data_IF_096198388759
#
_entry.id   IF_096198388759
#
_cell.length_a   1.000
_cell.length_b   1.000
_cell.length_c   1.000
_cell.angle_alpha   90.00
_cell.angle_beta   90.00
_cell.angle_gamma   90.00
#
_symmetry.space_group_name_H-M   'P 1'
#
loop_
_entity.id
_entity.type
_entity.pdbx_description
1 polymer ?
2 non-polymer ?
3 non-polymer ?
4 water ?
#
# COMPACT_ATOMS: atom_id res chain seq x y z
N UNK A 1 -12.58 5.14 12.76
CA UNK A 1 -12.39 5.00 11.31
C UNK A 1 -13.51 4.20 10.69
N UNK A 2 -14.01 4.69 9.57
CA UNK A 2 -14.86 3.88 8.73
C UNK A 2 -14.00 3.14 7.71
N UNK A 3 -14.65 2.54 6.72
CA UNK A 3 -13.98 1.67 5.78
C UNK A 3 -13.42 2.35 4.55
N UNK A 4 -13.85 3.57 4.26
CA UNK A 4 -13.57 4.21 2.96
C UNK A 4 -12.30 5.06 2.91
N UNK A 5 -11.41 4.72 1.98
CA UNK A 5 -10.28 5.58 1.65
C UNK A 5 -10.65 6.37 0.41
N UNK A 6 -10.47 7.67 0.46
CA UNK A 6 -10.67 8.43 -0.74
C UNK A 6 -9.52 9.39 -0.93
N UNK A 7 -9.65 10.25 -1.94
CA UNK A 7 -8.57 11.17 -2.28
C UNK A 7 -9.11 12.58 -2.43
N UNK A 8 -8.17 13.52 -2.54
CA UNK A 8 -8.51 14.91 -2.80
C UNK A 8 -7.80 15.37 -4.06
N UNK A 9 -8.20 16.53 -4.55
CA UNK A 9 -7.76 17.02 -5.84
C UNK A 9 -6.31 17.53 -5.89
N UNK A 10 -5.86 18.20 -4.82
CA UNK A 10 -4.57 18.90 -4.85
C UNK A 10 -3.84 19.20 -3.53
N UNK A 11 -3.30 20.42 -3.43
CA UNK A 11 -2.27 20.78 -2.44
C UNK A 11 -2.89 21.24 -1.14
N UNK A 12 -4.18 21.59 -1.20
CA UNK A 12 -4.89 22.10 -0.03
C UNK A 12 -6.33 21.63 -0.09
N UNK A 13 -6.92 21.47 1.08
CA UNK A 13 -8.31 21.04 1.22
C UNK A 13 -9.25 22.12 0.75
N UNK A 14 -10.27 21.72 0.01
CA UNK A 14 -11.34 22.61 -0.41
C UNK A 14 -12.46 22.51 0.61
N UNK A 15 -13.52 23.29 0.41
CA UNK A 15 -14.59 23.34 1.40
C UNK A 15 -15.27 22.00 1.43
N UNK A 16 -15.34 21.39 0.25
CA UNK A 16 -16.02 20.12 0.09
C UNK A 16 -15.21 18.92 0.64
N UNK A 17 -13.88 18.97 0.48
CA UNK A 17 -13.01 17.99 1.08
C UNK A 17 -13.22 17.98 2.59
N UNK A 18 -13.28 19.17 3.16
CA UNK A 18 -13.47 19.32 4.59
C UNK A 18 -14.77 18.72 5.08
N UNK A 19 -15.88 19.02 4.41
CA UNK A 19 -17.15 18.42 4.79
C UNK A 19 -17.11 16.90 4.66
N UNK A 20 -16.37 16.36 3.69
CA UNK A 20 -16.31 14.90 3.50
C UNK A 20 -15.40 14.20 4.53
N UNK A 21 -14.28 14.80 4.91
CA UNK A 21 -13.37 14.16 5.85
C UNK A 21 -14.00 14.01 7.25
N UNK A 22 -14.98 14.85 7.54
CA UNK A 22 -15.75 14.75 8.78
C UNK A 22 -16.78 13.60 8.80
N UNK A 23 -16.99 12.91 7.68
CA UNK A 23 -17.97 11.84 7.66
C UNK A 23 -17.36 10.55 8.19
N UNK A 24 -18.06 9.88 9.11
CA UNK A 24 -17.47 8.75 9.83
C UNK A 24 -17.29 7.48 8.98
N UNK A 25 -17.81 7.48 7.77
CA UNK A 25 -17.50 6.39 6.85
C UNK A 25 -16.08 6.50 6.28
N UNK A 26 -15.50 7.69 6.29
CA UNK A 26 -14.15 7.81 5.81
C UNK A 26 -13.25 7.17 6.87
N UNK A 27 -12.28 6.37 6.45
CA UNK A 27 -11.33 5.83 7.37
C UNK A 27 -9.97 6.42 7.06
N UNK A 28 -9.73 6.73 5.80
CA UNK A 28 -8.42 7.19 5.41
C UNK A 28 -8.35 7.95 4.11
N UNK A 29 -7.22 8.61 3.94
CA UNK A 29 -6.98 9.43 2.80
C UNK A 29 -5.72 8.89 2.13
N UNK A 30 -5.81 8.70 0.81
CA UNK A 30 -4.66 8.26 0.04
C UNK A 30 -4.18 9.39 -0.86
N UNK A 31 -2.89 9.69 -0.70
CA UNK A 31 -2.28 10.84 -1.32
C UNK A 31 -1.59 10.41 -2.61
N UNK A 32 -1.51 11.33 -3.58
CA UNK A 32 -0.77 11.05 -4.79
C UNK A 32 0.24 12.18 -5.05
N UNK A 33 0.87 12.17 -6.22
CA UNK A 33 1.90 13.15 -6.52
C UNK A 33 1.19 14.47 -6.61
N UNK A 34 -0.04 14.40 -7.11
CA UNK A 34 -0.81 15.63 -7.36
C UNK A 34 -1.12 16.41 -6.07
N UNK A 35 -0.91 15.77 -4.93
CA UNK A 35 -1.19 16.38 -3.66
C UNK A 35 0.10 16.89 -3.04
N UNK A 36 1.19 16.81 -3.78
CA UNK A 36 2.46 17.13 -3.19
C UNK A 36 3.15 18.23 -3.96
N UNK A 37 3.34 19.36 -3.31
CA UNK A 37 4.12 20.41 -3.94
C UNK A 37 5.48 20.52 -3.25
N UNK A 38 5.48 20.55 -1.91
CA UNK A 38 6.72 20.69 -1.14
C UNK A 38 6.56 20.23 0.31
N UNK A 39 7.71 20.01 0.96
CA UNK A 39 7.73 19.49 2.32
C UNK A 39 6.79 20.23 3.24
N UNK A 40 6.89 21.55 3.37
CA UNK A 40 6.02 22.29 4.31
C UNK A 40 4.56 22.23 3.90
N UNK A 41 4.30 22.31 2.60
CA UNK A 41 2.94 22.19 2.10
C UNK A 41 2.35 20.84 2.45
N UNK A 42 3.14 19.77 2.31
CA UNK A 42 2.69 18.42 2.62
C UNK A 42 2.28 18.33 4.09
N UNK A 43 3.13 18.86 4.98
CA UNK A 43 2.84 18.89 6.44
C UNK A 43 1.58 19.66 6.74
N UNK A 44 1.44 20.81 6.12
CA UNK A 44 0.24 21.65 6.31
C UNK A 44 -1.06 20.94 5.92
N UNK A 45 -1.04 20.21 4.80
CA UNK A 45 -2.20 19.45 4.31
C UNK A 45 -2.57 18.25 5.17
N UNK A 46 -1.55 17.50 5.61
CA UNK A 46 -1.82 16.37 6.48
C UNK A 46 -2.38 16.86 7.80
N UNK A 47 -1.88 18.00 8.28
CA UNK A 47 -2.39 18.63 9.50
C UNK A 47 -3.84 19.05 9.31
N UNK A 48 -4.15 19.58 8.12
CA UNK A 48 -5.51 20.03 7.78
C UNK A 48 -6.48 18.85 7.63
N UNK A 49 -5.97 17.72 7.16
CA UNK A 49 -6.76 16.51 7.03
C UNK A 49 -7.14 15.98 8.41
N UNK A 50 -6.18 15.93 9.32
CA UNK A 50 -6.46 15.37 10.63
C UNK A 50 -7.42 16.28 11.39
N UNK A 51 -7.26 17.58 11.19
CA UNK A 51 -8.07 18.60 11.84
C UNK A 51 -9.53 18.48 11.36
N UNK A 52 -9.74 18.39 10.05
CA UNK A 52 -11.09 18.30 9.51
C UNK A 52 -11.82 17.01 9.91
N UNK A 53 -11.08 15.95 10.25
CA UNK A 53 -11.71 14.71 10.65
C UNK A 53 -12.05 14.72 12.13
N UNK A 54 -11.36 15.56 12.89
CA UNK A 54 -11.60 15.66 14.33
C UNK A 54 -11.66 14.28 14.95
N UNK A 55 -10.81 13.39 14.48
CA UNK A 55 -10.78 12.02 14.98
C UNK A 55 -9.61 11.26 14.34
N UNK A 56 -9.17 10.17 14.96
CA UNK A 56 -8.07 9.50 14.29
C UNK A 56 -8.45 9.19 12.85
N UNK A 57 -7.50 9.35 11.91
CA UNK A 57 -7.73 8.96 10.53
C UNK A 57 -6.37 8.58 9.89
N UNK A 58 -6.41 7.72 8.87
CA UNK A 58 -5.19 7.23 8.24
C UNK A 58 -4.78 8.09 7.05
N UNK A 59 -3.49 8.36 6.93
CA UNK A 59 -2.97 9.04 5.74
C UNK A 59 -2.01 8.06 5.10
N UNK A 60 -2.35 7.59 3.90
CA UNK A 60 -1.55 6.59 3.21
C UNK A 60 -1.02 7.11 1.90
N UNK A 61 -0.02 6.43 1.36
CA UNK A 61 0.52 6.78 0.05
C UNK A 61 1.25 5.57 -0.53
N UNK A 62 1.37 5.51 -1.84
CA UNK A 62 2.15 4.48 -2.51
C UNK A 62 3.58 4.95 -2.61
N UNK A 63 4.38 4.64 -1.59
CA UNK A 63 5.78 5.08 -1.60
C UNK A 63 6.67 3.84 -1.52
N UNK A 64 6.92 3.21 -2.67
CA UNK A 64 7.62 1.91 -2.73
C UNK A 64 9.11 2.11 -3.03
N UNK A 65 9.41 3.23 -3.68
CA UNK A 65 10.73 3.46 -4.24
C UNK A 65 10.68 3.17 -5.73
N UNK A 66 11.56 3.79 -6.50
CA UNK A 66 11.69 3.47 -7.92
C UNK A 66 10.58 4.05 -8.79
N UNK A 67 9.86 3.18 -9.46
CA UNK A 67 8.83 3.65 -10.37
C UNK A 67 7.61 4.18 -9.64
N UNK A 68 7.53 3.93 -8.34
CA UNK A 68 6.44 4.42 -7.55
C UNK A 68 6.92 5.13 -6.29
N UNK A 69 7.10 6.44 -6.42
CA UNK A 69 7.44 7.27 -5.32
C UNK A 69 6.70 8.56 -5.58
N UNK A 70 5.59 8.77 -4.88
CA UNK A 70 4.77 9.95 -5.09
C UNK A 70 5.50 11.21 -4.70
N UNK A 71 6.23 11.14 -3.60
CA UNK A 71 6.94 12.29 -3.07
C UNK A 71 8.44 12.14 -3.30
N UNK A 72 8.95 12.88 -4.29
CA UNK A 72 10.36 12.78 -4.66
C UNK A 72 11.16 14.03 -4.31
N UNK A 73 10.72 15.19 -4.77
CA UNK A 73 11.40 16.46 -4.45
C UNK A 73 11.37 16.77 -2.98
N UNK A 74 12.55 16.95 -2.38
CA UNK A 74 12.66 17.26 -0.95
C UNK A 74 12.65 16.01 -0.08
N UNK A 75 12.72 14.86 -0.73
CA UNK A 75 12.77 13.57 -0.07
C UNK A 75 14.02 12.86 -0.53
N UNK A 76 14.41 11.81 0.19
CA UNK A 76 15.42 10.91 -0.31
C UNK A 76 14.77 10.04 -1.37
N UNK A 77 15.48 9.87 -2.48
CA UNK A 77 15.06 9.05 -3.58
C UNK A 77 15.34 7.61 -3.20
N UNK A 78 14.30 6.79 -3.29
CA UNK A 78 14.37 5.40 -2.93
C UNK A 78 14.39 4.54 -4.19
N UNK A 79 15.31 3.59 -4.25
CA UNK A 79 15.51 2.86 -5.48
C UNK A 79 14.41 1.85 -5.74
N UNK A 80 14.31 1.36 -6.99
CA UNK A 80 13.42 0.25 -7.27
C UNK A 80 13.67 -0.91 -6.33
N UNK A 81 12.61 -1.47 -5.79
CA UNK A 81 12.69 -2.63 -4.91
C UNK A 81 13.68 -3.67 -5.43
N UNK A 82 13.84 -3.69 -6.74
CA UNK A 82 14.62 -4.70 -7.42
C UNK A 82 16.12 -4.58 -7.12
N UNK A 83 16.61 -3.36 -6.98
CA UNK A 83 18.05 -3.12 -6.85
C UNK A 83 18.64 -3.84 -5.63
N UNK A 84 17.97 -3.78 -4.48
CA UNK A 84 18.57 -4.31 -3.25
C UNK A 84 19.28 -5.64 -3.53
N UNK A 85 18.58 -6.59 -4.12
CA UNK A 85 19.11 -7.94 -4.18
C UNK A 85 20.25 -8.05 -5.19
N UNK A 86 20.49 -6.96 -5.93
CA UNK A 86 21.54 -6.95 -6.94
C UNK A 86 22.89 -6.47 -6.37
N UNK A 87 22.86 -5.74 -5.26
CA UNK A 87 24.07 -5.38 -4.53
C UNK A 87 24.50 -6.62 -3.78
N UNK A 88 25.77 -6.78 -3.45
CA UNK A 88 26.14 -7.98 -2.66
C UNK A 88 25.88 -7.68 -1.20
N UNK A 89 25.23 -6.56 -0.97
CA UNK A 89 24.91 -6.04 0.34
C UNK A 89 23.39 -6.00 0.60
N UNK A 90 22.65 -6.77 -0.19
CA UNK A 90 21.19 -6.62 -0.35
C UNK A 90 20.31 -6.57 0.89
N UNK A 91 20.44 -7.53 1.77
CA UNK A 91 19.64 -7.49 2.99
C UNK A 91 19.94 -6.21 3.77
N UNK A 92 21.22 -5.90 3.96
CA UNK A 92 21.57 -4.70 4.72
C UNK A 92 20.92 -3.47 4.07
N UNK A 93 20.94 -3.40 2.73
CA UNK A 93 20.46 -2.21 2.03
C UNK A 93 18.95 -2.13 1.91
N UNK A 94 18.26 -3.27 1.88
CA UNK A 94 16.81 -3.28 1.74
C UNK A 94 16.20 -2.71 3.00
N UNK A 95 16.78 -3.13 4.12
CA UNK A 95 16.34 -2.65 5.45
C UNK A 95 16.55 -1.13 5.54
N UNK A 96 17.70 -0.64 5.12
CA UNK A 96 17.95 0.80 5.11
C UNK A 96 16.93 1.51 4.22
N UNK A 97 16.68 0.90 3.07
CA UNK A 97 15.69 1.42 2.12
C UNK A 97 14.32 1.56 2.77
N UNK A 98 13.85 0.48 3.37
CA UNK A 98 12.55 0.47 4.02
C UNK A 98 12.48 1.42 5.20
N UNK A 99 13.60 1.55 5.92
CA UNK A 99 13.60 2.37 7.10
C UNK A 99 13.58 3.82 6.69
N UNK A 100 14.37 4.16 5.68
CA UNK A 100 14.48 5.54 5.21
C UNK A 100 13.16 5.97 4.60
N UNK A 101 12.57 5.13 3.76
CA UNK A 101 11.30 5.48 3.15
C UNK A 101 10.29 5.76 4.25
N UNK A 102 10.07 4.77 5.12
CA UNK A 102 9.13 4.92 6.24
C UNK A 102 9.41 6.13 7.15
N UNK A 103 10.67 6.29 7.55
CA UNK A 103 11.05 7.36 8.47
C UNK A 103 10.64 8.74 7.95
N UNK A 104 10.84 8.99 6.66
CA UNK A 104 10.57 10.30 6.08
C UNK A 104 9.08 10.62 5.86
N UNK A 105 8.27 9.59 5.61
CA UNK A 105 6.84 9.79 5.52
C UNK A 105 6.36 10.22 6.88
N UNK A 106 6.89 9.54 7.88
CA UNK A 106 6.41 9.73 9.23
C UNK A 106 6.80 11.15 9.64
N UNK A 107 7.98 11.56 9.21
CA UNK A 107 8.48 12.91 9.53
C UNK A 107 7.60 13.98 8.92
N UNK A 108 6.75 13.61 7.95
CA UNK A 108 5.81 14.55 7.31
C UNK A 108 4.36 14.20 7.61
N UNK A 109 4.13 13.41 8.66
CA UNK A 109 2.80 13.16 9.21
C UNK A 109 1.97 12.19 8.34
N UNK A 110 2.66 11.30 7.64
CA UNK A 110 2.00 10.20 6.95
C UNK A 110 2.08 8.91 7.78
N UNK A 111 0.97 8.20 7.87
CA UNK A 111 0.89 6.97 8.67
C UNK A 111 1.59 5.81 7.97
N UNK A 112 1.26 5.58 6.70
CA UNK A 112 1.75 4.40 6.03
C UNK A 112 2.00 4.55 4.53
N UNK A 113 2.91 3.71 4.03
CA UNK A 113 3.13 3.50 2.60
C UNK A 113 2.54 2.14 2.29
N UNK A 114 1.89 2.03 1.14
CA UNK A 114 1.31 0.77 0.76
C UNK A 114 2.45 -0.06 0.22
N UNK A 115 3.09 -0.83 1.10
CA UNK A 115 4.23 -1.65 0.69
C UNK A 115 4.57 -2.65 1.79
N UNK A 116 5.25 -3.75 1.46
CA UNK A 116 5.98 -3.99 0.24
C UNK A 116 5.24 -4.82 -0.81
N UNK A 117 5.67 -4.65 -2.04
CA UNK A 117 5.32 -5.55 -3.12
C UNK A 117 5.97 -6.91 -2.86
N UNK A 118 5.14 -7.95 -2.72
CA UNK A 118 5.57 -9.34 -2.53
C UNK A 118 5.38 -10.14 -3.83
N UNK A 119 5.10 -9.44 -4.93
CA UNK A 119 5.01 -10.13 -6.21
C UNK A 119 6.39 -10.68 -6.64
N UNK A 120 6.35 -11.80 -7.37
CA UNK A 120 7.54 -12.43 -7.89
C UNK A 120 7.67 -12.31 -9.39
N UNK A 121 8.84 -11.83 -9.85
CA UNK A 121 9.17 -11.85 -11.26
C UNK A 121 9.13 -10.45 -11.81
N UNK A 122 9.65 -10.28 -13.01
CA UNK A 122 9.67 -8.96 -13.62
C UNK A 122 8.89 -8.92 -14.93
N UNK A 123 8.36 -10.05 -15.36
CA UNK A 123 7.71 -10.12 -16.68
C UNK A 123 6.35 -9.39 -16.75
N UNK A 124 5.70 -9.17 -15.63
CA UNK A 124 4.49 -8.38 -15.64
C UNK A 124 4.83 -6.91 -15.84
N UNK A 125 4.52 -6.38 -17.01
CA UNK A 125 4.94 -5.05 -17.38
C UNK A 125 4.69 -4.06 -16.25
N UNK A 126 3.53 -4.19 -15.59
CA UNK A 126 3.13 -3.20 -14.61
C UNK A 126 3.88 -3.33 -13.29
N UNK A 127 4.34 -4.54 -12.95
CA UNK A 127 5.09 -4.73 -11.71
C UNK A 127 6.56 -4.45 -11.97
N UNK A 128 7.19 -5.26 -12.82
CA UNK A 128 8.53 -4.96 -13.31
C UNK A 128 9.50 -4.85 -12.17
N UNK A 129 10.29 -3.78 -12.12
CA UNK A 129 11.34 -3.66 -11.12
C UNK A 129 10.80 -3.16 -9.78
N UNK A 130 9.49 -3.29 -9.59
CA UNK A 130 8.81 -2.99 -8.33
C UNK A 130 8.92 -4.20 -7.43
N UNK A 131 9.31 -5.34 -8.03
CA UNK A 131 9.43 -6.58 -7.28
C UNK A 131 10.86 -6.77 -6.73
N UNK A 132 10.96 -7.50 -5.62
CA UNK A 132 12.24 -7.69 -4.97
C UNK A 132 13.04 -8.81 -5.61
N UNK A 133 12.38 -9.66 -6.39
CA UNK A 133 13.06 -10.84 -6.95
C UNK A 133 12.23 -11.69 -7.88
N UNK A 134 12.91 -12.66 -8.52
CA UNK A 134 12.32 -13.59 -9.48
C UNK A 134 12.12 -14.95 -8.89
N UNK A 135 12.47 -15.12 -7.63
CA UNK A 135 12.29 -16.41 -6.97
C UNK A 135 11.87 -16.21 -5.52
N UNK A 136 11.27 -17.24 -4.95
CA UNK A 136 10.75 -17.17 -3.63
C UNK A 136 11.79 -16.69 -2.62
N UNK A 137 13.02 -17.20 -2.70
CA UNK A 137 14.01 -16.84 -1.68
C UNK A 137 14.48 -15.40 -1.79
N UNK A 138 14.76 -14.97 -3.01
CA UNK A 138 15.22 -13.63 -3.22
C UNK A 138 14.17 -12.71 -2.67
N UNK A 139 12.91 -13.01 -2.98
CA UNK A 139 11.80 -12.13 -2.60
C UNK A 139 11.60 -12.06 -1.09
N UNK A 140 11.51 -13.21 -0.44
CA UNK A 140 11.35 -13.27 0.99
C UNK A 140 12.53 -12.61 1.69
N UNK A 141 13.71 -12.96 1.22
CA UNK A 141 14.94 -12.53 1.85
C UNK A 141 15.00 -11.01 1.90
N UNK A 142 14.60 -10.34 0.82
CA UNK A 142 14.80 -8.88 0.74
C UNK A 142 13.60 -8.03 1.20
N UNK A 143 12.39 -8.57 1.10
CA UNK A 143 11.23 -7.81 1.54
C UNK A 143 11.09 -7.94 3.03
N UNK A 144 11.52 -9.05 3.61
CA UNK A 144 11.55 -9.17 5.08
C UNK A 144 12.42 -8.03 5.61
N UNK A 145 13.53 -7.79 4.93
CA UNK A 145 14.44 -6.72 5.29
C UNK A 145 13.75 -5.33 5.20
N UNK A 146 13.21 -5.04 4.03
CA UNK A 146 12.38 -3.85 3.85
C UNK A 146 11.29 -3.76 4.90
N UNK A 147 10.60 -4.86 5.16
CA UNK A 147 9.56 -4.90 6.20
C UNK A 147 10.08 -4.48 7.56
N UNK A 148 11.19 -5.06 7.97
CA UNK A 148 11.79 -4.77 9.28
C UNK A 148 12.17 -3.30 9.48
N UNK A 149 12.58 -2.63 8.41
CA UNK A 149 12.91 -1.22 8.50
C UNK A 149 11.66 -0.41 8.80
N UNK A 150 10.64 -0.65 7.97
CA UNK A 150 9.31 -0.05 8.15
C UNK A 150 8.92 -0.16 9.61
N UNK A 151 8.97 -1.38 10.15
CA UNK A 151 8.53 -1.62 11.52
C UNK A 151 9.44 -0.93 12.55
N UNK A 152 10.73 -0.83 12.26
CA UNK A 152 11.64 -0.21 13.24
C UNK A 152 11.19 1.20 13.57
N UNK A 153 10.69 1.96 12.59
CA UNK A 153 10.20 3.32 12.88
C UNK A 153 8.73 3.42 13.26
N UNK A 154 8.05 2.29 13.36
CA UNK A 154 6.65 2.27 13.82
C UNK A 154 5.61 2.40 12.70
N UNK A 155 5.94 1.88 11.50
CA UNK A 155 5.02 1.98 10.38
C UNK A 155 4.36 0.65 10.04
N UNK A 156 3.04 0.66 10.04
CA UNK A 156 2.24 -0.47 9.61
C UNK A 156 2.60 -0.92 8.19
N UNK A 157 2.56 -2.22 7.97
CA UNK A 157 2.98 -2.82 6.70
C UNK A 157 1.82 -3.41 5.90
N UNK A 158 1.97 -3.40 4.58
CA UNK A 158 0.93 -3.83 3.67
C UNK A 158 1.55 -4.63 2.54
N UNK A 159 1.37 -5.95 2.58
CA UNK A 159 1.84 -6.79 1.49
C UNK A 159 0.89 -6.69 0.32
N UNK A 160 1.42 -6.44 -0.87
CA UNK A 160 0.61 -6.49 -2.06
C UNK A 160 1.40 -7.19 -3.17
N UNK A 161 0.74 -7.81 -4.15
CA UNK A 161 -0.72 -7.74 -4.38
C UNK A 161 -1.30 -9.14 -4.36
N UNK A 162 -1.82 -9.56 -3.22
CA UNK A 162 -2.25 -10.93 -2.96
C UNK A 162 -3.23 -11.47 -4.01
N UNK A 163 -3.03 -12.75 -4.43
CA UNK A 163 -2.02 -13.75 -4.12
C UNK A 163 -0.79 -13.74 -5.04
N UNK A 164 -0.69 -12.77 -5.93
CA UNK A 164 0.54 -12.55 -6.66
C UNK A 164 0.34 -12.03 -8.06
N UNK A 165 0.90 -10.87 -8.35
CA UNK A 165 0.66 -10.19 -9.61
C UNK A 165 1.86 -10.34 -10.56
N UNK A 166 2.89 -11.04 -10.11
CA UNK A 166 4.17 -11.07 -10.81
C UNK A 166 4.27 -11.92 -12.07
N UNK A 167 3.21 -12.64 -12.43
CA UNK A 167 3.23 -13.46 -13.63
C UNK A 167 2.12 -13.08 -14.60
N UNK A 168 1.42 -11.99 -14.31
CA UNK A 168 0.39 -11.52 -15.20
C UNK A 168 1.08 -11.03 -16.45
N UNK A 169 1.26 -11.92 -17.41
CA UNK A 169 2.10 -11.62 -18.56
C UNK A 169 1.26 -11.59 -19.82
N UNK A 170 -0.05 -11.36 -19.67
CA UNK A 170 -0.94 -11.32 -20.82
C UNK A 170 -1.45 -9.91 -20.99
N UNK A 171 -2.51 -9.75 -21.79
CA UNK A 171 -3.21 -8.48 -21.91
C UNK A 171 -4.45 -8.73 -22.74
N UNK A 173 -6.73 -8.37 -23.92
CA UNK A 173 -7.73 -7.50 -24.53
C UNK A 173 -9.07 -7.62 -23.81
N UNK A 174 -9.03 -7.83 -22.50
CA UNK A 174 -10.23 -7.80 -21.69
C UNK A 174 -10.09 -6.67 -20.69
N UNK A 175 -11.18 -6.36 -19.99
CA UNK A 175 -11.13 -5.32 -18.94
C UNK A 175 -10.28 -5.77 -17.73
N UNK A 176 -10.46 -7.00 -17.26
CA UNK A 176 -9.67 -7.51 -16.13
C UNK A 176 -8.53 -8.41 -16.58
N UNK A 177 -7.34 -8.22 -15.99
CA UNK A 177 -6.17 -9.04 -16.27
C UNK A 177 -6.36 -10.45 -15.75
N UNK A 178 -5.84 -11.41 -16.50
CA UNK A 178 -5.99 -12.80 -16.14
C UNK A 178 -4.62 -13.43 -15.97
N UNK A 179 -4.58 -14.47 -15.16
CA UNK A 179 -3.39 -15.25 -14.93
C UNK A 179 -3.91 -16.68 -14.89
N UNK A 180 -3.58 -17.44 -15.93
CA UNK A 180 -4.22 -18.71 -16.18
C UNK A 180 -3.41 -19.91 -15.75
N UNK A 181 -2.37 -19.72 -14.94
CA UNK A 181 -1.55 -20.83 -14.47
C UNK A 181 -2.45 -21.83 -13.75
N UNK A 182 -2.11 -23.12 -13.84
CA UNK A 182 -2.83 -24.16 -13.12
C UNK A 182 -2.45 -24.16 -11.67
N UNK A 183 -1.34 -23.52 -11.37
CA UNK A 183 -0.91 -23.41 -9.98
C UNK A 183 -0.16 -22.10 -9.81
N UNK A 184 -0.38 -21.42 -8.69
CA UNK A 184 0.44 -20.25 -8.35
C UNK A 184 1.05 -20.44 -6.98
N UNK A 185 1.40 -21.69 -6.69
CA UNK A 185 1.85 -22.07 -5.37
C UNK A 185 3.10 -21.31 -4.90
N UNK A 186 4.00 -20.96 -5.81
CA UNK A 186 5.21 -20.26 -5.39
C UNK A 186 4.88 -18.82 -5.06
N UNK A 187 4.19 -18.15 -5.99
CA UNK A 187 3.78 -16.77 -5.81
C UNK A 187 3.10 -16.58 -4.47
N UNK A 188 2.26 -17.55 -4.13
CA UNK A 188 1.50 -17.44 -2.88
C UNK A 188 2.28 -17.90 -1.65
N UNK A 189 3.30 -18.73 -1.85
CA UNK A 189 4.13 -19.19 -0.72
C UNK A 189 4.79 -17.97 -0.07
N UNK A 190 5.02 -16.94 -0.88
CA UNK A 190 5.59 -15.71 -0.41
C UNK A 190 4.66 -14.97 0.55
N UNK A 191 3.39 -14.83 0.17
CA UNK A 191 2.42 -14.25 1.06
C UNK A 191 2.25 -15.11 2.32
N UNK A 192 2.19 -16.43 2.14
CA UNK A 192 1.99 -17.35 3.25
C UNK A 192 3.06 -17.20 4.32
N UNK A 193 4.33 -17.24 3.91
CA UNK A 193 5.43 -17.11 4.85
C UNK A 193 5.39 -15.76 5.57
N UNK A 194 5.14 -14.67 4.83
CA UNK A 194 5.10 -13.35 5.47
C UNK A 194 3.93 -13.26 6.47
N UNK A 195 2.84 -13.95 6.16
CA UNK A 195 1.71 -14.01 7.09
C UNK A 195 2.09 -14.81 8.34
N UNK A 196 2.61 -16.02 8.14
CA UNK A 196 2.98 -16.88 9.26
C UNK A 196 3.98 -16.17 10.17
N UNK A 197 4.94 -15.46 9.57
CA UNK A 197 5.94 -14.73 10.38
C UNK A 197 5.30 -13.57 11.10
N UNK A 198 4.07 -13.24 10.76
CA UNK A 198 3.34 -12.15 11.42
C UNK A 198 3.87 -10.74 11.18
N UNK A 199 4.47 -10.49 10.02
CA UNK A 199 5.06 -9.17 9.71
C UNK A 199 4.17 -8.23 8.89
N UNK A 200 3.00 -8.67 8.48
CA UNK A 200 2.10 -7.78 7.75
C UNK A 200 0.91 -7.33 8.57
N UNK A 201 0.72 -6.03 8.67
CA UNK A 201 -0.48 -5.48 9.31
C UNK A 201 -1.64 -5.44 8.33
N UNK A 202 -1.34 -5.29 7.05
CA UNK A 202 -2.37 -5.24 6.04
C UNK A 202 -1.98 -5.97 4.75
N UNK A 203 -2.97 -6.16 3.88
CA UNK A 203 -2.80 -6.88 2.62
C UNK A 203 -3.66 -6.23 1.57
N UNK A 204 -3.05 -5.95 0.42
CA UNK A 204 -3.79 -5.47 -0.72
C UNK A 204 -3.86 -6.59 -1.78
N UNK A 205 -5.08 -6.93 -2.21
CA UNK A 205 -5.28 -7.99 -3.21
C UNK A 205 -5.01 -7.55 -4.64
N UNK A 206 -4.58 -8.48 -5.49
CA UNK A 206 -4.48 -8.20 -6.92
C UNK A 206 -5.88 -8.16 -7.60
N UNK A 207 -6.09 -7.19 -8.49
CA UNK A 207 -7.29 -7.18 -9.36
C UNK A 207 -7.02 -8.03 -10.59
N UNK A 208 -7.05 -9.34 -10.38
CA UNK A 208 -6.57 -10.29 -11.36
C UNK A 208 -7.35 -11.54 -11.13
N UNK A 209 -7.76 -12.17 -12.22
CA UNK A 209 -8.54 -13.41 -12.17
C UNK A 209 -7.63 -14.62 -12.33
N UNK A 210 -7.76 -15.58 -11.43
CA UNK A 210 -7.00 -16.83 -11.55
C UNK A 210 -8.02 -17.93 -11.88
N UNK A 211 -8.33 -18.09 -13.19
CA UNK A 211 -9.45 -18.90 -13.66
C UNK A 211 -9.40 -20.33 -13.20
N UNK A 212 -8.22 -20.84 -12.90
CA UNK A 212 -8.12 -22.22 -12.40
C UNK A 212 -8.76 -22.28 -11.02
N UNK A 213 -8.87 -21.13 -10.36
CA UNK A 213 -9.28 -21.14 -8.95
C UNK A 213 -10.66 -20.58 -8.70
N UNK A 214 -10.94 -19.45 -9.33
CA UNK A 214 -12.15 -18.70 -8.99
C UNK A 214 -12.38 -17.76 -10.13
N UNK A 215 -13.65 -17.41 -10.34
CA UNK A 215 -14.05 -16.59 -11.48
C UNK A 215 -13.83 -15.09 -11.25
N UNK A 216 -13.83 -14.68 -9.99
CA UNK A 216 -13.74 -13.26 -9.66
C UNK A 216 -12.30 -12.79 -9.59
N UNK A 217 -12.07 -11.51 -9.88
CA UNK A 217 -10.76 -10.96 -9.54
C UNK A 217 -10.50 -11.05 -8.04
N UNK A 218 -9.31 -11.48 -7.66
CA UNK A 218 -8.98 -11.68 -6.24
C UNK A 218 -9.50 -10.57 -5.33
N UNK A 219 -9.40 -9.33 -5.79
CA UNK A 219 -9.79 -8.17 -5.03
C UNK A 219 -11.29 -8.14 -4.69
N UNK A 220 -12.06 -9.04 -5.31
CA UNK A 220 -13.50 -9.01 -5.20
C UNK A 220 -14.02 -10.41 -5.09
N UNK A 221 -13.14 -11.34 -4.74
CA UNK A 221 -13.44 -12.76 -4.67
C UNK A 221 -13.58 -13.25 -3.25
N UNK A 222 -14.72 -13.87 -2.95
CA UNK A 222 -14.94 -14.49 -1.63
C UNK A 222 -13.94 -15.58 -1.35
N UNK A 223 -13.61 -16.36 -2.36
CA UNK A 223 -12.69 -17.47 -2.18
C UNK A 223 -11.31 -16.95 -1.77
N UNK A 224 -10.83 -15.95 -2.48
CA UNK A 224 -9.47 -15.51 -2.27
C UNK A 224 -9.30 -14.79 -0.92
N UNK A 225 -10.29 -13.97 -0.59
CA UNK A 225 -10.19 -13.07 0.53
C UNK A 225 -10.63 -13.76 1.81
N UNK A 226 -11.45 -14.79 1.68
CA UNK A 226 -11.96 -15.47 2.86
C UNK A 226 -11.42 -16.90 2.94
N UNK A 227 -11.92 -17.81 2.13
CA UNK A 227 -11.37 -19.17 2.16
C UNK A 227 -9.86 -19.15 2.24
N UNK A 228 -9.22 -18.57 1.24
CA UNK A 228 -7.76 -18.60 1.20
C UNK A 228 -7.12 -17.63 2.21
N UNK A 229 -7.48 -16.37 2.19
CA UNK A 229 -6.71 -15.39 2.94
C UNK A 229 -6.91 -15.52 4.43
N UNK A 230 -8.16 -15.63 4.87
CA UNK A 230 -8.46 -15.82 6.31
C UNK A 230 -8.31 -17.26 6.71
N UNK A 231 -9.17 -18.12 6.14
CA UNK A 231 -9.27 -19.52 6.59
C UNK A 231 -8.02 -20.37 6.37
N UNK A 232 -7.50 -20.37 5.15
CA UNK A 232 -6.36 -21.24 4.84
C UNK A 232 -5.03 -20.70 5.32
N UNK A 233 -4.87 -19.37 5.33
CA UNK A 233 -3.61 -18.75 5.71
C UNK A 233 -3.68 -18.09 7.08
N UNK A 234 -4.87 -18.02 7.68
CA UNK A 234 -5.02 -17.38 8.98
C UNK A 234 -4.51 -15.95 9.09
N UNK A 235 -4.62 -15.17 8.02
CA UNK A 235 -4.28 -13.75 8.11
C UNK A 235 -5.26 -13.00 8.99
N UNK A 236 -4.71 -12.15 9.84
CA UNK A 236 -5.45 -11.58 10.95
C UNK A 236 -5.51 -10.07 10.84
N UNK A 237 -4.87 -9.52 9.81
CA UNK A 237 -4.76 -8.08 9.65
C UNK A 237 -5.89 -7.45 8.87
N UNK A 238 -5.70 -6.19 8.48
CA UNK A 238 -6.66 -5.47 7.64
C UNK A 238 -6.56 -5.86 6.15
N UNK A 239 -7.73 -5.99 5.52
CA UNK A 239 -7.80 -6.34 4.10
C UNK A 239 -8.35 -5.17 3.35
N UNK A 240 -7.57 -4.67 2.40
CA UNK A 240 -8.01 -3.60 1.55
C UNK A 240 -8.65 -4.18 0.32
N UNK A 241 -9.45 -3.35 -0.35
CA UNK A 241 -9.93 -3.62 -1.66
C UNK A 241 -8.92 -3.00 -2.62
N UNK A 242 -9.01 -3.35 -3.90
CA UNK A 242 -8.35 -2.57 -4.96
C UNK A 242 -9.17 -1.29 -5.16
N UNK A 243 -8.59 -0.31 -5.82
CA UNK A 243 -9.33 0.89 -6.17
C UNK A 243 -10.64 0.55 -6.87
N UNK A 244 -11.78 0.81 -6.22
CA UNK A 244 -13.09 0.48 -6.78
C UNK A 244 -13.58 1.53 -7.76
N UNK A 245 -12.73 1.86 -8.72
CA UNK A 245 -13.11 2.79 -9.79
C UNK A 245 -12.97 2.00 -11.09
N UNK A 246 -11.76 1.45 -11.30
CA UNK A 246 -11.56 0.43 -12.30
C UNK A 246 -12.82 -0.42 -12.39
N UNK A 251 -20.80 -5.10 -14.62
CA UNK A 251 -20.63 -6.32 -13.82
C UNK A 251 -21.41 -6.29 -12.50
N UNK A 252 -20.76 -5.77 -11.45
CA UNK A 252 -21.29 -5.90 -10.08
C UNK A 252 -22.35 -4.85 -9.71
N UNK A 253 -22.42 -3.74 -10.46
CA UNK A 253 -23.32 -2.62 -10.15
C UNK A 253 -22.62 -1.28 -9.95
N UNK A 254 -23.36 -0.29 -9.41
CA UNK A 254 -22.83 1.05 -9.16
C UNK A 254 -21.98 1.17 -7.88
N UNK A 255 -21.40 2.36 -7.66
CA UNK A 255 -20.46 2.61 -6.55
C UNK A 255 -20.84 1.89 -5.25
N UNK A 256 -22.07 2.11 -4.78
CA UNK A 256 -22.52 1.53 -3.52
C UNK A 256 -22.74 0.01 -3.62
N UNK A 257 -23.12 -0.46 -4.81
CA UNK A 257 -23.25 -1.91 -5.04
C UNK A 257 -21.86 -2.56 -4.92
N UNK A 258 -20.86 -1.99 -5.61
CA UNK A 258 -19.49 -2.54 -5.68
C UNK A 258 -18.78 -2.58 -4.33
N UNK A 259 -18.93 -1.52 -3.54
CA UNK A 259 -18.31 -1.41 -2.23
C UNK A 259 -18.84 -2.47 -1.31
N UNK A 260 -20.14 -2.67 -1.43
CA UNK A 260 -20.84 -3.65 -0.65
C UNK A 260 -20.29 -5.03 -1.00
N UNK A 261 -20.07 -5.30 -2.28
CA UNK A 261 -19.41 -6.57 -2.68
C UNK A 261 -17.98 -6.73 -2.15
N UNK A 262 -17.19 -5.67 -2.22
CA UNK A 262 -15.84 -5.74 -1.64
C UNK A 262 -15.91 -6.15 -0.17
N UNK A 263 -16.91 -5.62 0.54
CA UNK A 263 -17.02 -5.85 1.96
C UNK A 263 -17.50 -7.26 2.24
N UNK A 264 -18.56 -7.66 1.55
CA UNK A 264 -19.03 -9.06 1.59
C UNK A 264 -17.95 -10.04 1.12
N UNK A 265 -17.15 -9.66 0.12
CA UNK A 265 -16.08 -10.51 -0.36
C UNK A 265 -15.04 -10.75 0.72
N UNK A 266 -15.01 -9.84 1.72
CA UNK A 266 -14.07 -9.98 2.84
C UNK A 266 -13.08 -8.84 2.98
N UNK A 267 -13.32 -7.71 2.32
CA UNK A 267 -12.50 -6.52 2.57
C UNK A 267 -12.94 -5.82 3.84
N UNK A 268 -11.97 -5.36 4.64
CA UNK A 268 -12.26 -4.57 5.81
C UNK A 268 -12.38 -3.12 5.40
N UNK A 269 -11.54 -2.69 4.47
CA UNK A 269 -11.63 -1.32 3.96
C UNK A 269 -11.65 -1.32 2.42
N UNK A 270 -12.16 -0.22 1.85
CA UNK A 270 -12.33 -0.08 0.41
C UNK A 270 -11.76 1.23 -0.07
N UNK A 271 -11.11 1.23 -1.23
CA UNK A 271 -10.52 2.45 -1.76
C UNK A 271 -11.31 2.92 -2.94
N UNK A 272 -11.71 4.18 -2.92
CA UNK A 272 -12.33 4.78 -4.10
C UNK A 272 -11.52 5.99 -4.53
N UNK A 273 -10.70 5.85 -5.56
CA UNK A 273 -9.85 6.93 -6.03
C UNK A 273 -10.30 7.55 -7.32
N UNK A 274 -9.79 8.75 -7.57
CA UNK A 274 -10.00 9.40 -8.84
C UNK A 274 -11.44 9.35 -9.27
N UNK A 275 -12.38 9.34 -8.32
CA UNK A 275 -13.80 9.53 -8.68
C UNK A 275 -14.63 10.08 -7.53
N UNK A 276 -14.46 11.37 -7.29
CA UNK A 276 -15.13 12.05 -6.21
C UNK A 276 -16.65 11.76 -6.17
N UNK A 277 -17.33 11.90 -7.30
CA UNK A 277 -18.78 11.71 -7.29
C UNK A 277 -19.14 10.35 -6.73
N UNK A 278 -18.37 9.33 -7.08
CA UNK A 278 -18.67 7.97 -6.64
C UNK A 278 -18.38 7.74 -5.15
N UNK A 279 -17.33 8.38 -4.63
CA UNK A 279 -17.05 8.34 -3.19
C UNK A 279 -18.21 8.98 -2.44
N UNK A 280 -18.68 10.12 -2.93
CA UNK A 280 -19.77 10.82 -2.25
C UNK A 280 -21.05 10.02 -2.28
N UNK A 281 -21.29 9.33 -3.37
CA UNK A 281 -22.46 8.48 -3.45
C UNK A 281 -22.39 7.41 -2.37
N UNK A 282 -21.20 6.85 -2.17
CA UNK A 282 -20.98 5.89 -1.10
C UNK A 282 -21.20 6.52 0.29
N UNK A 283 -20.67 7.72 0.53
CA UNK A 283 -20.83 8.36 1.83
C UNK A 283 -22.30 8.61 2.15
N UNK A 284 -23.04 9.02 1.12
CA UNK A 284 -24.43 9.43 1.29
C UNK A 284 -25.36 8.26 1.54
N UNK A 285 -25.02 7.07 1.05
CA UNK A 285 -25.97 5.95 1.00
C UNK A 285 -25.58 4.66 1.72
N UNK A 286 -24.29 4.44 1.95
CA UNK A 286 -23.85 3.28 2.68
C UNK A 286 -24.14 3.44 4.19
N UNK A 287 -24.81 2.44 4.78
CA UNK A 287 -24.95 2.44 6.23
C UNK A 287 -23.58 2.48 6.93
N UNK A 288 -23.51 3.22 8.04
CA UNK A 288 -22.25 3.47 8.71
C UNK A 288 -21.73 2.24 9.44
N UNK A 289 -20.46 1.93 9.19
CA UNK A 289 -19.81 0.83 9.88
C UNK A 289 -18.48 1.28 10.43
N UNK A 290 -18.14 0.87 11.64
CA UNK A 290 -16.82 1.20 12.17
C UNK A 290 -15.86 0.07 11.88
N UNK A 291 -14.61 0.43 11.64
CA UNK A 291 -13.52 -0.53 11.55
C UNK A 291 -12.49 -0.16 12.62
N UNK A 292 -12.76 -0.55 13.85
CA UNK A 292 -11.91 -0.19 14.98
C UNK A 292 -10.50 -0.80 14.87
N UNK A 293 -10.43 -2.06 14.46
CA UNK A 293 -9.15 -2.73 14.27
C UNK A 293 -8.24 -2.01 13.27
N UNK A 294 -8.75 -1.03 12.55
CA UNK A 294 -7.90 -0.26 11.64
C UNK A 294 -7.03 0.73 12.41
N UNK A 295 -7.27 0.82 13.71
CA UNK A 295 -6.48 1.70 14.56
C UNK A 295 -5.03 1.23 14.55
N UNK A 296 -4.83 -0.04 14.20
CA UNK A 296 -3.55 -0.70 14.30
C UNK A 296 -2.58 -0.20 13.24
N UNK A 297 -3.12 0.44 12.20
CA UNK A 297 -2.29 0.95 11.09
C UNK A 297 -1.78 2.38 11.35
N UNK A 298 -2.24 2.98 12.43
CA UNK A 298 -1.85 4.33 12.72
C UNK A 298 -0.37 4.35 13.03
N UNK A 299 0.39 5.32 12.54
CA UNK A 299 1.82 5.27 12.77
C UNK A 299 2.07 5.27 14.27
N UNK A 300 3.12 4.60 14.70
CA UNK A 300 3.36 4.44 16.15
C UNK A 300 4.40 5.37 16.71
N UNK A 301 5.15 6.04 15.85
CA UNK A 301 6.10 7.05 16.29
C UNK A 301 5.76 8.42 15.73
N UNK A 302 6.51 9.41 16.18
CA UNK A 302 6.29 10.81 15.84
C UNK A 302 7.63 11.53 15.92
N UNK A 303 8.06 12.16 14.84
CA UNK A 303 9.21 13.04 14.88
C UNK A 303 9.21 13.94 13.66
N UNK A 304 10.08 14.93 13.68
CA UNK A 304 10.19 15.86 12.57
C UNK A 304 11.39 15.49 11.72
N UNK A 305 11.54 16.21 10.61
CA UNK A 305 12.55 15.92 9.64
C UNK A 305 13.91 16.41 10.13
N UNK A 306 13.91 17.49 10.90
CA UNK A 306 15.14 17.95 11.54
C UNK A 306 15.65 16.92 12.56
N UNK A 307 14.76 16.46 13.43
CA UNK A 307 15.16 15.46 14.41
C UNK A 307 15.70 14.19 13.74
N UNK A 308 15.08 13.79 12.64
CA UNK A 308 15.48 12.57 11.94
C UNK A 308 16.87 12.70 11.29
N UNK A 309 17.12 13.83 10.62
CA UNK A 309 18.36 14.06 9.90
C UNK A 309 19.58 14.12 10.81
N UNK A 310 19.37 13.87 12.10
CA UNK A 310 20.44 13.86 13.08
C UNK A 310 20.87 12.46 13.39
N UNK A 311 20.03 11.46 13.08
CA UNK A 311 20.48 10.10 13.23
C UNK A 311 21.54 9.82 12.18
N UNK A 312 22.66 9.27 12.64
CA UNK A 312 23.69 8.78 11.75
C UNK A 312 23.06 7.85 10.73
N UNK A 313 22.00 7.18 11.16
CA UNK A 313 21.33 6.16 10.40
C UNK A 313 20.68 6.71 9.14
N UNK A 314 20.10 7.90 9.26
CA UNK A 314 19.52 8.61 8.12
C UNK A 314 20.59 9.09 7.18
N UNK A 315 21.69 9.54 7.74
CA UNK A 315 22.79 10.08 6.94
C UNK A 315 23.45 8.95 6.11
N UNK A 316 23.64 7.78 6.74
CA UNK A 316 24.12 6.62 5.99
C UNK A 316 23.10 6.17 4.94
N UNK A 317 21.84 6.03 5.35
CA UNK A 317 20.81 5.42 4.49
C UNK A 317 20.57 6.27 3.24
N UNK A 318 20.44 7.58 3.38
CA UNK A 318 20.16 8.40 2.22
C UNK A 318 21.39 8.46 1.34
N UNK A 319 22.58 8.43 1.93
CA UNK A 319 23.77 8.34 1.11
C UNK A 319 23.82 6.96 0.40
N UNK A 320 23.52 5.89 1.12
CA UNK A 320 23.57 4.54 0.56
C UNK A 320 22.50 4.24 -0.48
N UNK A 321 21.39 4.96 -0.43
CA UNK A 321 20.32 4.73 -1.41
C UNK A 321 20.70 5.48 -2.68
N UNK A 322 21.16 6.70 -2.53
CA UNK A 322 21.58 7.48 -3.68
C UNK A 322 22.57 6.67 -4.51
N UNK A 323 23.61 6.14 -3.88
CA UNK A 323 24.65 5.48 -4.65
C UNK A 323 24.18 4.13 -5.19
N UNK A 324 23.19 3.53 -4.53
CA UNK A 324 22.62 2.26 -4.99
C UNK A 324 21.90 2.49 -6.31
N UNK A 325 21.23 3.64 -6.39
CA UNK A 325 20.53 4.05 -7.61
C UNK A 325 21.54 4.32 -8.74
N UNK A 326 22.51 5.18 -8.48
CA UNK A 326 23.57 5.45 -9.44
C UNK A 326 24.25 4.14 -9.88
N UNK A 327 24.48 3.22 -8.94
CA UNK A 327 25.18 1.95 -9.22
C UNK A 327 24.55 1.09 -10.32
N UNK A 328 23.27 1.28 -10.60
CA UNK A 328 22.55 0.42 -11.52
C UNK A 328 21.70 1.18 -12.53
N UNK A 329 22.18 2.34 -13.00
CA UNK A 329 21.43 3.12 -13.98
C UNK A 329 21.04 2.29 -15.22
X LIG B 1 -1.44 -1.50 -12.89
X LIG B 1 -1.81 -2.71 -12.01
X LIG B 1 -0.65 -3.15 -11.12
X LIG B 1 -1.11 -3.33 -9.66
X LIG B 1 -1.01 -1.99 -8.93
X LIG B 1 -0.03 -1.28 -9.10
X LIG B 1 -2.03 -1.66 -8.10
X LIG B 1 -2.07 -0.39 -7.36
X LIG B 1 -1.58 -0.62 -5.92
X LIG B 1 -0.24 -1.17 -5.83
X LIG B 1 -1.63 0.75 -5.22
X LIG B 1 -0.94 0.70 -3.96
X LIG B 1 -3.09 1.21 -5.01
X LIG B 1 -3.10 2.68 -4.60
X LIG B 1 -3.16 3.56 -5.45
X LIG B 1 -3.93 1.04 -6.17
X LIG B 1 -3.45 0.25 -7.30
X LIG B 1 -4.20 0.12 -8.31
X LIG C 1 -10.73 14.87 -5.85
X LIG C 1 -11.87 15.64 -6.22
X LIG C 1 -10.84 13.44 -6.37
X LIG C 1 -9.86 12.64 -5.74
X LIG C 1 -10.64 13.37 -7.89
X LIG C 1 -11.85 13.67 -8.55
X LIG D 1 0.98 -4.05 -17.64
X LIG D 1 0.51 -5.06 -16.77
X LIG D 1 -0.02 -2.90 -17.79
X LIG D 1 0.66 -1.67 -17.80
X LIG D 1 -1.04 -2.84 -16.66
X LIG D 1 -1.48 -1.51 -16.42
#
# INVERSE_FOLDING_TARGET
>A
MGPLWLDVAGYELSAEDRAILAHPTVGGVILFGRNYHDNQQLLALNKAIRQAAARPILIGVDQEGGRVQRFREGFSRIPPAQYYARAENGVELAEQGGWLMAAELIAHDVDLSFAPVLDMGFACKAIGNRAFGEDVQTVLKHSSAFLRGMKAVGMATTGKHFPGHGAVIADSHLETPYDERETIAQDMAIFRAQIEAGVLDAMMPAHVVYPHYDAQPASGSSYWLKQVLREELGFKGIVFSDDLSMEGAAVMGGPVERSHQALVAGCDMILICNKREAAVEVLDNLPIMEVPQAEALLKKQQFSYSELKRLERWQQASANMQRLIEQFSEHHHHHHHHHH
>B hetero
1 VPU C3 C2 C1 CAH CAG OAN NAI CAB CAC OAJ CAD OAK CAE CAF OAM OAL CAA NAY
>C hetero
1 GOL C1 O1 C2 O2 C3 O3
>D hetero
1 GOL C1 O1 C2 O2 C3 O3
#
